data_IF_198667570089
#
_entry.id   IF_198667570089
#
_cell.length_a   1.000
_cell.length_b   1.000
_cell.length_c   1.000
_cell.angle_alpha   90.00
_cell.angle_beta   90.00
_cell.angle_gamma   90.00
#
_symmetry.space_group_name_H-M   'P 1'
#
loop_
_entity.id
_entity.type
_entity.pdbx_description
1 polymer ?
#
# COMPACT_ATOMS: atom_id res chain seq x y z
N UNK A 1 18.95 3.96 15.48
CA UNK A 1 18.04 4.72 13.99
C UNK A 1 16.91 4.37 13.81
N UNK A 2 16.11 4.36 14.35
CA UNK A 2 14.53 3.82 14.27
C UNK A 2 14.39 3.54 12.50
N UNK A 3 15.35 2.47 12.53
CA UNK A 3 14.48 1.93 10.89
C UNK A 3 13.17 1.36 10.33
N UNK A 4 12.42 1.77 9.81
CA UNK A 4 10.98 1.99 9.67
C UNK A 4 11.00 0.21 9.48
N UNK A 5 11.31 -0.48 10.12
CA UNK A 5 10.62 -2.04 10.12
C UNK A 5 9.49 -2.10 9.03
N UNK A 6 10.13 -2.63 7.88
CA UNK A 6 9.15 -2.54 7.16
C UNK A 6 7.77 -3.75 7.60
N UNK A 7 6.50 -3.20 7.63
CA UNK A 7 5.66 -3.78 8.00
C UNK A 7 5.52 -5.21 7.57
N UNK A 8 5.44 -6.35 8.60
CA UNK A 8 5.42 -7.65 7.82
C UNK A 8 4.18 -7.83 6.89
N UNK A 9 2.70 -7.11 6.79
CA UNK A 9 2.07 -7.01 5.72
C UNK A 9 2.61 -6.43 4.35
N UNK A 10 3.48 -5.43 4.20
CA UNK A 10 3.41 -4.87 3.18
C UNK A 10 3.44 -5.34 1.70
N UNK A 11 4.48 -6.93 1.75
CA UNK A 11 4.40 -7.41 0.39
C UNK A 11 2.89 -7.73 0.30
N UNK A 12 1.91 -8.66 1.05
CA UNK A 12 0.94 -8.61 0.63
C UNK A 12 -0.36 -7.62 0.52
N UNK A 13 -0.16 -6.60 1.08
CA UNK A 13 -0.68 -5.23 0.72
C UNK A 13 -0.17 -4.95 -0.74
N UNK A 14 0.98 -4.61 -0.83
CA UNK A 14 1.59 -4.84 -2.11
C UNK A 14 0.62 -5.50 -3.61
N UNK A 15 0.66 -7.02 -3.22
CA UNK A 15 0.25 -8.12 -4.00
C UNK A 15 -1.40 -7.61 -4.35
N UNK A 16 -2.27 -6.80 -3.15
CA UNK A 16 -3.73 -6.69 -2.97
C UNK A 16 -3.96 -5.25 -4.20
N UNK A 17 -3.51 -4.56 -3.81
CA UNK A 17 -3.25 -3.35 -4.27
C UNK A 17 -3.03 -3.40 -6.09
N UNK A 18 -1.73 -3.77 -6.40
CA UNK A 18 -1.44 -4.53 -7.81
C UNK A 18 -2.52 -5.27 -8.33
N UNK A 19 -2.99 -6.03 -7.74
CA UNK A 19 -4.24 -6.69 -8.37
C UNK A 19 -5.60 -6.13 -8.03
N UNK A 20 -5.65 -4.82 -8.03
CA UNK A 20 -7.01 -4.69 -7.57
C UNK A 20 -6.36 -3.10 -8.73
N UNK A 21 -5.19 -2.90 -9.10
CA UNK A 21 -4.91 -1.22 -9.81
C UNK A 21 -5.73 0.11 -8.86
N UNK A 22 -5.85 -0.08 -7.18
CA UNK A 22 -6.27 1.32 -6.41
C UNK A 22 -5.74 0.49 -5.24
N UNK A 23 -5.48 1.57 -4.52
CA UNK A 23 -4.91 2.06 -2.89
C UNK A 23 -5.73 2.39 -2.46
N UNK A 24 -6.36 1.84 -0.61
CA UNK A 24 -7.12 2.41 -0.05
C UNK A 24 -6.55 1.64 1.27
N UNK A 25 -7.03 2.84 2.23
CA UNK A 25 -6.52 2.26 3.72
C UNK A 25 -7.74 1.23 3.72
N UNK A 26 -8.74 1.39 4.11
CA UNK A 26 -10.07 0.54 4.47
C UNK A 26 -10.08 -0.72 3.67
N UNK A 27 -9.22 -0.78 2.11
CA UNK A 27 -9.21 -2.24 1.13
C UNK A 27 -8.01 -2.62 2.25
N UNK A 28 -6.96 -2.31 2.72
CA UNK A 28 -6.08 -2.82 3.27
C UNK A 28 -7.02 -3.41 4.88
N UNK A 29 -6.88 -2.59 5.25
CA UNK A 29 -7.78 -3.15 6.51
C UNK A 29 -8.52 -4.10 6.64
N UNK A 30 -9.55 -4.78 5.52
CA UNK A 30 -10.47 -5.37 5.60
C UNK A 30 -9.84 -6.20 5.17
N UNK A 31 -8.66 -6.92 4.16
CA UNK A 31 -7.99 -7.64 3.64
C UNK A 31 -7.40 -8.31 4.35
N UNK A 32 -6.32 -7.68 4.88
CA UNK A 32 -5.01 -7.95 5.70
C UNK A 32 -5.63 -8.26 7.44
N UNK A 33 -6.46 -7.20 7.85
CA UNK A 33 -7.33 -7.46 9.31
C UNK A 33 -6.80 -6.89 10.04
N UNK A 34 -5.91 -5.46 9.61
CA UNK A 34 -5.47 -4.74 10.65
C UNK A 34 -5.75 -3.30 10.95
N UNK A 35 -5.06 -2.97 11.90
CA UNK A 35 -5.91 -1.66 12.02
C UNK A 35 -5.53 -0.23 11.03
N UNK A 36 -6.62 0.65 11.46
CA UNK A 36 -6.26 2.22 10.60
C UNK A 36 -4.62 2.43 10.79
N UNK A 37 -4.34 3.07 11.31
CA UNK A 37 -2.97 3.38 11.74
C UNK A 37 -1.57 2.59 10.75
N UNK A 38 -2.07 1.13 10.93
CA UNK A 38 -0.63 0.25 10.53
C UNK A 38 -1.43 0.32 8.70
N UNK A 39 -2.12 0.14 8.54
CA UNK A 39 -3.15 0.34 6.70
C UNK A 39 -2.12 1.93 6.44
N UNK A 40 -2.32 2.60 7.23
CA UNK A 40 -2.12 4.45 6.78
C UNK A 40 -0.48 4.36 6.33
N UNK A 41 0.37 3.45 7.34
CA UNK A 41 1.84 3.35 7.20
C UNK A 41 2.29 3.17 6.36
N UNK A 42 1.99 1.68 5.89
CA UNK A 42 1.77 1.12 4.72
C UNK A 42 1.72 1.80 3.90
N UNK A 43 0.52 2.32 3.34
CA UNK A 43 0.32 3.55 2.07
C UNK A 43 0.96 4.52 2.19
N UNK A 44 1.93 5.19 3.25
CA UNK A 44 2.81 6.43 2.99
C UNK A 44 4.03 5.87 2.58
N UNK A 45 4.46 4.51 3.25
CA UNK A 45 5.35 3.93 2.84
C UNK A 45 5.43 3.53 1.35
N UNK A 46 4.40 2.91 0.52
CA UNK A 46 3.65 2.73 -0.49
C UNK A 46 4.26 4.36 -1.66
N UNK A 47 4.13 5.37 -1.24
CA UNK A 47 3.79 6.61 -1.63
C UNK A 47 4.90 6.66 -2.01
N UNK A 48 5.51 6.84 -0.89
CA UNK A 48 7.56 7.31 -0.82
C UNK A 48 8.14 6.33 -1.66
N UNK A 49 7.96 5.77 -1.67
CA UNK A 49 8.61 4.18 -2.82
C UNK A 49 8.41 4.44 -4.19
N UNK A 50 7.07 5.09 -4.62
CA UNK A 50 6.49 5.28 -6.06
C UNK A 50 5.59 4.43 -6.25
N UNK A 51 4.94 3.36 -5.56
CA UNK A 51 4.23 2.12 -5.76
C UNK A 51 2.55 2.98 -6.00
N UNK A 52 2.17 3.42 -5.32
CA UNK A 52 1.29 4.95 -5.36
C UNK A 52 1.25 5.83 -5.79
N UNK A 53 0.42 6.43 -6.62
CA UNK A 53 0.41 8.02 -6.52
C UNK A 53 0.01 8.71 -5.18
N UNK A 54 0.04 10.11 -5.10
CA UNK A 54 -0.31 10.74 -4.02
C UNK A 54 -2.13 10.71 -3.73
N UNK A 55 -2.31 11.20 -1.89
CA UNK A 55 -3.78 11.45 -2.12
C UNK A 55 -4.77 12.22 -2.66
N UNK A 56 -5.41 12.19 -3.36
CA UNK A 56 -6.62 13.00 -3.15
C UNK A 56 -7.36 13.37 -2.44
N UNK A 57 -7.22 12.47 -1.37
CA UNK A 57 -7.80 12.96 0.24
C UNK A 57 -9.64 12.30 0.07
N UNK A 58 -9.69 12.23 -1.36
CA UNK A 58 -11.37 11.37 -1.47
C UNK A 58 -11.14 10.29 -2.32
N UNK A 59 -10.56 9.98 -3.24
CA UNK A 59 -10.47 8.53 -3.82
C UNK A 59 -9.27 8.06 -3.71
N UNK A 60 -9.37 6.09 -3.93
CA UNK A 60 -8.70 5.39 -3.89
C UNK A 60 -6.79 6.05 -4.76
N UNK A 61 -5.76 5.33 -4.06
CA UNK A 61 -4.69 6.52 -4.87
C UNK A 61 -4.38 5.31 -5.90
N UNK A 62 -3.62 5.83 -7.19
CA UNK A 62 -3.68 5.36 -8.40
C UNK A 62 -2.54 4.45 -8.00
N UNK A 63 -2.47 3.04 -8.36
CA UNK A 63 -1.40 2.25 -8.64
C UNK A 63 -0.60 2.47 -9.79
N UNK A 64 0.75 2.82 -8.78
CA UNK A 64 1.85 2.84 -10.46
C UNK A 64 2.51 1.99 -10.52
N UNK A 65 2.67 1.03 -9.28
CA UNK A 65 3.58 -0.30 -10.05
C UNK A 65 2.81 -1.17 -10.73
N UNK A 66 3.82 -1.76 -12.09
CA UNK A 66 2.87 -2.64 -13.05
C UNK A 66 3.41 -4.13 -12.79
N UNK A 67 2.32 -4.80 -11.97
CA UNK A 67 2.37 -5.90 -11.71
C UNK A 67 3.80 -6.68 -10.53
N UNK A 68 3.13 -7.03 -9.77
CA UNK A 68 4.16 -7.70 -8.78
C UNK A 68 5.23 -8.96 -9.43
N UNK A 69 4.73 -9.36 -10.27
CA UNK A 69 5.34 -10.51 -11.31
C UNK A 69 6.45 -9.83 -12.03
N UNK A 70 6.46 -8.38 -12.07
CA UNK A 70 7.56 -8.08 -13.07
C UNK A 70 8.84 -7.05 -12.25
N UNK A 71 8.33 -6.76 -10.73
CA UNK A 71 9.37 -6.19 -10.00
C UNK A 71 10.69 -7.19 -10.33
N UNK A 72 12.24 -6.19 -10.78
CA UNK A 72 13.26 -7.20 -10.43
C UNK A 72 13.83 -7.85 -9.27
#
# INVERSE_FOLDING_TARGET
>A
SEELEYDEKYDEAIALITKTGQASISMIQRHLRIGYNRAARIIEIMEKEGVVGPSDGVKPREVLARSYDNMP
#
